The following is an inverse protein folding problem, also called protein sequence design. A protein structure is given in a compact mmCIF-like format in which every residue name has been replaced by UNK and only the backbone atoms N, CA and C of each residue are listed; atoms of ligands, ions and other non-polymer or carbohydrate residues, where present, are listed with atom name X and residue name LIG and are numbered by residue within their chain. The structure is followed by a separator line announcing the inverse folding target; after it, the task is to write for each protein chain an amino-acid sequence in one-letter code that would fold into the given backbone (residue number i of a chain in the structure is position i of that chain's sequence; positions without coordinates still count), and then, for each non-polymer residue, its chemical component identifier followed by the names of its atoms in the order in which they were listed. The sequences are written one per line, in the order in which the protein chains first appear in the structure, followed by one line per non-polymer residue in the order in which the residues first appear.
data_IF_478735254246
#
_entry.id   IF_478735254246
#
_cell.length_a   1.000
_cell.length_b   1.000
_cell.length_c   1.000
_cell.angle_alpha   90.00
_cell.angle_beta   90.00
_cell.angle_gamma   90.00
#
_symmetry.space_group_name_H-M   'P 1'
#
loop_
_entity.id
_entity.type
_entity.pdbx_description
1 polymer ?
#
# COMPACT_ATOMS: atom_id res chain seq x y z
N UNK A 1 1.09 -1.19 35.18
CA UNK A 1 2.20 -1.98 34.60
C UNK A 1 1.75 -1.73 33.17
N UNK A 2 2.80 -1.71 32.58
CA UNK A 2 2.59 -1.86 30.60
C UNK A 2 2.65 -2.97 30.32
N UNK A 3 2.34 -3.53 28.96
CA UNK A 3 2.57 -4.73 28.87
C UNK A 3 2.68 -4.56 27.15
N UNK A 4 3.46 -4.94 26.20
CA UNK A 4 3.88 -4.68 24.90
C UNK A 4 4.26 -6.30 24.16
N UNK A 5 3.72 -6.25 22.83
CA UNK A 5 4.84 -7.57 22.29
C UNK A 5 5.87 -6.89 21.45
N UNK A 6 7.18 -6.77 20.98
CA UNK A 6 7.91 -6.29 20.00
C UNK A 6 9.26 -7.33 19.68
N UNK A 7 9.83 -7.20 18.29
CA UNK A 7 11.17 -7.82 18.49
C UNK A 7 12.52 -7.27 19.15
N UNK A 8 13.33 -8.18 19.02
CA UNK A 8 15.18 -7.53 19.52
C UNK A 8 15.96 -6.70 18.48
N UNK A 9 15.58 -5.71 18.52
CA UNK A 9 16.31 -4.63 17.74
C UNK A 9 17.76 -4.61 17.94
N UNK A 10 18.24 -4.85 18.59
CA UNK A 10 19.66 -4.97 18.72
C UNK A 10 20.12 -5.80 19.97
N UNK A 11 21.07 -6.75 20.14
CA UNK A 11 21.54 -7.50 21.48
C UNK A 11 22.98 -7.28 21.46
N UNK A 12 23.53 -7.20 23.00
CA UNK A 12 25.03 -6.79 22.75
C UNK A 12 25.41 -8.31 23.43
N UNK A 13 26.39 -8.90 22.69
CA UNK A 13 26.48 -10.56 23.33
C UNK A 13 27.30 -10.35 24.27
N UNK A 14 28.21 -9.64 24.54
CA UNK A 14 29.21 -9.54 25.47
C UNK A 14 28.73 -8.82 26.61
N UNK A 15 27.95 -7.75 26.80
CA UNK A 15 26.93 -7.25 27.79
C UNK A 15 25.80 -7.68 28.40
N UNK A 16 25.29 -9.03 27.61
CA UNK A 16 24.18 -9.77 27.92
C UNK A 16 22.97 -8.86 27.91
N UNK A 17 22.44 -7.58 27.17
CA UNK A 17 21.39 -6.78 27.63
C UNK A 17 21.47 -6.64 25.34
N UNK A 18 20.11 -6.84 25.85
CA UNK A 18 19.38 -6.13 24.17
C UNK A 18 18.30 -4.90 24.45
N UNK A 19 17.24 -4.54 23.25
CA UNK A 19 16.72 -3.38 23.10
C UNK A 19 15.64 -4.43 22.50
N UNK A 20 13.97 -4.24 22.52
CA UNK A 20 12.95 -4.39 22.04
C UNK A 20 12.38 -3.73 21.69
N UNK A 21 11.47 -3.53 20.40
CA UNK A 21 11.16 -2.59 19.67
C UNK A 21 9.75 -2.37 20.09
N UNK A 22 8.61 -1.69 19.55
CA UNK A 22 7.66 -1.42 20.75
C UNK A 22 6.67 -1.57 19.02
N UNK A 23 5.28 -2.41 19.41
CA UNK A 23 4.27 -2.26 18.40
C UNK A 23 3.36 -1.63 18.51
N UNK A 24 2.64 -1.83 19.75
CA UNK A 24 1.16 -1.44 19.55
C UNK A 24 1.85 0.48 19.91
N UNK A 25 2.51 0.78 19.84
CA UNK A 25 2.71 2.67 20.60
C UNK A 25 3.50 3.23 19.28
N UNK A 26 2.81 3.92 18.41
CA UNK A 26 3.40 4.98 17.03
C UNK A 26 4.27 5.74 17.07
N UNK A 27 4.41 6.47 18.38
CA UNK A 27 5.40 7.47 18.29
C UNK A 27 7.05 7.18 18.40
N UNK A 28 7.09 6.42 17.18
CA UNK A 28 8.43 5.85 17.19
C UNK A 28 9.73 6.23 17.82
N UNK A 29 9.28 7.66 17.88
CA UNK A 29 10.73 9.48 17.52
C UNK A 29 11.09 9.51 18.71
N UNK A 30 10.02 9.42 19.85
CA UNK A 30 10.01 9.97 21.31
C UNK A 30 10.02 9.11 22.19
N UNK A 31 9.95 8.08 22.29
CA UNK A 31 9.93 6.83 23.07
C UNK A 31 11.08 5.68 23.09
N UNK A 32 11.98 5.89 23.87
CA UNK A 32 13.71 4.79 23.97
C UNK A 32 12.54 3.92 23.55
N UNK A 33 13.88 2.69 23.33
CA UNK A 33 13.41 1.33 23.37
C UNK A 33 13.49 0.57 24.21
N UNK A 34 12.86 -0.70 24.43
CA UNK A 34 13.12 -1.08 26.15
C UNK A 34 14.11 -2.16 25.89
N UNK A 35 14.79 -1.97 27.12
CA UNK A 35 15.96 -2.28 27.68
C UNK A 35 15.31 -3.91 28.29
N UNK A 36 16.06 -5.15 27.70
CA UNK A 36 16.39 -6.10 28.32
C UNK A 36 17.58 -6.99 29.07
N UNK A 37 17.72 -7.79 29.47
CA UNK A 37 18.99 -8.17 30.41
C UNK A 37 18.96 -9.74 29.85
N UNK A 38 19.76 -10.20 29.70
CA UNK A 38 19.77 -12.03 29.16
C UNK A 38 19.24 -12.83 30.10
N UNK A 39 19.53 -12.28 31.72
CA UNK A 39 19.14 -12.90 33.04
C UNK A 39 18.18 -13.17 32.79
N UNK A 40 16.95 -12.71 32.26
CA UNK A 40 15.47 -12.76 32.31
C UNK A 40 15.03 -13.71 31.10
N UNK A 41 15.67 -14.08 30.17
CA UNK A 41 15.45 -15.13 29.13
C UNK A 41 16.14 -15.84 29.26
N UNK A 42 17.32 -16.16 29.92
CA UNK A 42 18.16 -17.42 30.16
C UNK A 42 17.68 -18.01 31.21
N UNK A 43 16.61 -17.36 32.52
CA UNK A 43 16.26 -18.85 33.45
C UNK A 43 14.78 -19.13 32.68
N UNK A 44 14.08 -19.07 31.96
CA UNK A 44 12.83 -19.21 31.45
C UNK A 44 12.90 -19.57 29.76
N UNK A 45 14.01 -19.04 28.93
CA UNK A 45 13.87 -19.72 28.18
C UNK A 45 15.45 -20.01 26.98
N UNK A 46 16.39 -20.90 27.80
CA UNK A 46 17.58 -21.27 27.30
C UNK A 46 17.86 -21.15 25.81
N UNK A 47 17.07 -21.67 25.24
CA UNK A 47 16.80 -21.90 23.55
C UNK A 47 17.24 -20.48 23.25
N UNK A 48 16.05 -19.67 23.69
CA UNK A 48 16.37 -18.25 22.85
C UNK A 48 17.75 -17.72 23.39
N UNK A 49 18.26 -17.71 24.51
CA UNK A 49 19.17 -17.02 25.15
C UNK A 49 20.62 -17.65 23.80
N UNK A 50 21.08 -18.74 23.97
CA UNK A 50 21.27 -19.20 23.04
C UNK A 50 21.28 -18.68 21.36
N UNK A 51 20.40 -18.50 21.03
CA UNK A 51 20.22 -17.92 19.92
C UNK A 51 20.61 -16.79 19.68
N UNK A 52 20.43 -15.63 20.88
CA UNK A 52 20.66 -14.40 20.98
C UNK A 52 22.03 -14.35 21.08
N UNK A 53 22.80 -15.43 22.01
CA UNK A 53 24.49 -15.66 22.00
C UNK A 53 24.86 -15.84 20.91
N UNK A 54 23.82 -16.23 19.41
CA UNK A 54 25.02 -16.55 18.66
C UNK A 54 24.98 -15.13 17.88
N UNK A 55 24.39 -14.44 17.90
CA UNK A 55 23.97 -13.38 16.76
C UNK A 55 23.05 -12.90 16.06
N UNK A 56 22.20 -14.31 15.99
CA UNK A 56 21.06 -14.17 15.24
C UNK A 56 19.33 -14.31 16.00
N UNK A 57 18.95 -12.94 16.08
CA UNK A 57 17.84 -11.70 17.16
C UNK A 57 16.95 -11.31 16.27
N UNK A 58 16.63 -11.12 14.95
CA UNK A 58 16.19 -10.30 14.44
C UNK A 58 14.43 -11.13 14.27
N UNK A 59 14.55 -11.98 14.27
CA UNK A 59 13.16 -12.98 14.45
C UNK A 59 12.67 -13.12 15.73
N UNK A 60 13.66 -12.61 16.74
CA UNK A 60 13.07 -13.07 18.01
C UNK A 60 11.95 -12.04 18.71
N UNK A 61 10.56 -12.02 18.61
CA UNK A 61 9.58 -11.78 18.76
C UNK A 61 9.32 -11.90 20.39
N UNK A 62 8.95 -11.01 21.24
CA UNK A 62 9.15 -11.43 22.71
C UNK A 62 7.84 -10.73 23.28
N UNK A 63 7.14 -10.88 23.93
CA UNK A 63 5.91 -10.37 24.88
C UNK A 63 6.58 -9.80 26.45
N UNK A 64 6.25 -9.12 26.75
CA UNK A 64 6.91 -7.90 27.87
C UNK A 64 5.81 -6.96 28.06
N UNK A 65 6.17 -7.40 29.77
CA UNK A 65 5.80 -6.40 30.99
C UNK A 65 6.81 -4.92 31.07
N UNK A 66 6.83 -4.19 31.11
CA UNK A 66 7.69 -3.13 31.36
C UNK A 66 7.14 -1.86 32.21
N UNK A 67 8.53 -1.43 32.72
CA UNK A 67 8.67 -0.46 33.84
C UNK A 67 9.40 0.62 33.77
N UNK A 68 9.08 1.88 34.46
CA UNK A 68 10.40 2.80 34.30
C UNK A 68 11.40 2.59 35.98
N UNK A 69 12.71 1.61 35.27
CA UNK A 69 14.01 1.91 36.61
C UNK A 69 14.76 2.90 36.34
N UNK A 70 15.12 3.77 36.81
CA UNK A 70 16.11 4.83 36.89
C UNK A 70 16.02 5.70 35.76
N UNK A 71 14.84 5.85 35.55
CA UNK A 71 14.37 6.89 34.34
C UNK A 71 14.71 6.39 32.88
N UNK A 72 14.99 4.86 32.54
CA UNK A 72 14.82 4.20 31.41
C UNK A 72 13.83 3.04 31.73
N UNK A 73 13.27 2.81 30.50
CA UNK A 73 12.15 1.67 30.51
C UNK A 73 12.64 0.30 30.29
N UNK A 74 12.36 -0.36 31.24
CA UNK A 74 13.13 -1.90 31.56
C UNK A 74 11.81 -3.07 31.36
N UNK A 75 11.97 -4.31 30.41
CA UNK A 75 11.27 -5.11 30.51
C UNK A 75 11.61 -6.01 31.70
N UNK A 76 10.53 -5.91 32.51
CA UNK A 76 10.41 -6.55 33.78
C UNK A 76 10.44 -8.51 33.96
N UNK A 77 9.25 -8.89 33.07
CA UNK A 77 8.85 -9.62 32.79
C UNK A 77 8.87 -10.26 31.25
N UNK A 78 9.15 -11.27 30.79
CA UNK A 78 9.19 -11.98 29.63
C UNK A 78 8.38 -13.25 28.95
N UNK A 79 7.70 -13.20 28.11
CA UNK A 79 7.22 -14.27 27.82
C UNK A 79 7.52 -14.70 25.88
N UNK A 80 7.22 -15.84 25.62
CA UNK A 80 7.43 -16.53 24.55
C UNK A 80 6.30 -16.71 23.79
N UNK A 81 5.37 -16.77 24.22
CA UNK A 81 3.93 -17.55 23.82
C UNK A 81 2.96 -16.44 24.39
N UNK A 82 1.67 -16.76 23.77
CA UNK A 82 0.75 -15.86 24.12
C UNK A 82 0.00 -17.04 25.47
N UNK A 83 0.11 -18.04 25.22
CA UNK A 83 -0.28 -19.33 26.48
C UNK A 83 0.20 -19.03 27.78
N UNK A 84 1.72 -18.50 28.06
CA UNK A 84 2.06 -18.23 29.17
C UNK A 84 1.89 -17.10 29.59
N UNK A 85 1.01 -15.93 29.40
CA UNK A 85 0.53 -15.10 29.67
C UNK A 85 -0.76 -14.81 30.57
N UNK A 86 -0.29 -14.08 31.66
CA UNK A 86 -1.62 -14.38 32.61
C UNK A 86 -2.85 -13.70 32.27
N UNK A 87 -4.13 -14.48 32.49
CA UNK A 87 -5.41 -14.39 31.67
C UNK A 87 -5.98 -12.67 31.64
N UNK A 88 -5.87 -12.01 32.94
CA UNK A 88 -5.80 -10.61 32.92
C UNK A 88 -5.15 -9.96 31.70
N UNK A 89 -3.57 -10.01 32.07
CA UNK A 89 -2.88 -9.56 30.79
C UNK A 89 -3.34 -9.40 29.38
N UNK A 90 -3.70 -10.56 29.10
CA UNK A 90 -4.39 -11.13 28.11
C UNK A 90 -5.37 -10.52 27.74
N UNK A 91 -6.45 -10.34 28.38
CA UNK A 91 -7.86 -9.55 28.39
C UNK A 91 -7.57 -8.05 27.98
N UNK A 92 -6.87 -7.66 28.65
CA UNK A 92 -6.16 -6.34 27.88
C UNK A 92 -5.36 -6.31 26.90
N UNK A 93 -4.77 -7.05 26.45
CA UNK A 93 -3.94 -7.09 25.36
C UNK A 93 -5.03 -7.00 24.09
N UNK A 94 -5.92 -8.06 24.40
CA UNK A 94 -6.95 -8.32 23.49
C UNK A 94 -8.13 -6.61 22.97
N UNK A 95 -8.21 -6.13 24.36
CA UNK A 95 -8.47 -4.91 24.00
C UNK A 95 -8.02 -4.09 23.05
N UNK A 96 -6.89 -3.93 23.68
CA UNK A 96 -5.71 -3.05 22.93
C UNK A 96 -5.48 -3.20 21.69
N UNK A 97 -5.48 -4.65 21.14
CA UNK A 97 -5.35 -5.10 19.56
C UNK A 97 -6.62 -4.43 18.84
N UNK A 98 -7.70 -4.54 19.27
CA UNK A 98 -9.73 -4.41 18.68
C UNK A 98 -9.20 -2.91 18.43
N UNK A 99 -8.60 -2.25 19.92
CA UNK A 99 -8.81 -0.82 19.26
C UNK A 99 -7.49 0.00 18.45
N UNK A 100 -6.53 -0.35 18.06
CA UNK A 100 -5.55 -0.75 17.12
C UNK A 100 -6.16 -0.98 15.90
N UNK A 101 -6.58 -2.16 15.58
CA UNK A 101 -8.20 -2.05 14.73
C UNK A 101 -8.95 -1.33 14.33
N UNK A 102 -8.98 -0.46 15.40
CA UNK A 102 -10.55 0.83 15.36
C UNK A 102 -9.85 2.02 14.50
N UNK A 103 -8.47 1.89 14.71
CA UNK A 103 -7.96 3.32 14.77
C UNK A 103 -7.36 3.93 13.73
N UNK A 104 -7.21 2.75 12.55
CA UNK A 104 -6.70 3.28 11.62
C UNK A 104 -5.29 3.75 11.52
N UNK A 105 -4.57 2.97 12.83
CA UNK A 105 -2.70 3.37 12.75
C UNK A 105 -2.23 2.46 12.07
N UNK A 106 -0.90 3.54 11.75
CA UNK A 106 0.29 3.29 10.77
C UNK A 106 1.41 1.78 11.28
N UNK A 107 0.83 0.50 11.38
CA UNK A 107 0.90 -0.55 12.50
C UNK A 107 0.84 -1.52 10.85
N UNK A 108 2.57 -2.19 10.37
CA UNK A 108 1.58 -3.26 9.68
C UNK A 108 0.95 -3.76 9.76
N UNK A 109 0.91 -4.33 8.43
CA UNK A 109 -0.71 -5.41 8.09
C UNK A 109 -0.69 -6.32 8.93
N UNK A 110 1.03 -7.21 8.22
CA UNK A 110 1.13 -8.21 8.64
C UNK A 110 1.65 -8.35 10.04
N UNK A 111 2.19 -7.56 10.89
CA UNK A 111 2.88 -7.62 12.21
C UNK A 111 1.11 -7.55 13.24
N UNK A 112 0.37 -6.88 12.96
CA UNK A 112 -0.65 -6.50 13.04
C UNK A 112 -1.43 -8.09 13.51
N UNK A 113 -1.72 -8.76 12.54
CA UNK A 113 -2.09 -9.89 11.53
C UNK A 113 -1.96 -10.72 12.66
N UNK A 114 -0.66 -11.15 12.77
CA UNK A 114 0.29 -12.00 13.17
C UNK A 114 -0.15 -11.87 15.13
N UNK A 115 0.08 -10.48 15.58
CA UNK A 115 0.15 -10.64 16.92
C UNK A 115 -1.73 -10.91 17.31
N UNK A 116 -2.55 -10.34 16.41
CA UNK A 116 -4.07 -10.85 16.09
C UNK A 116 -4.78 -12.24 16.51
N UNK A 117 -3.45 -12.83 15.56
CA UNK A 117 -3.92 -14.66 15.50
C UNK A 117 -3.21 -15.09 16.68
N UNK A 118 -2.26 -15.02 17.36
CA UNK A 118 -1.68 -15.16 18.48
C UNK A 118 -2.19 -15.21 19.74
N UNK A 119 -2.83 -13.89 19.42
CA UNK A 119 -3.36 -13.07 21.02
C UNK A 119 -5.08 -13.72 21.28
N UNK A 120 -5.82 -13.72 20.21
CA UNK A 120 -7.35 -13.95 19.94
C UNK A 120 -7.53 -14.78 19.03
N UNK A 121 -6.63 -15.63 18.40
CA UNK A 121 -6.73 -16.44 17.03
C UNK A 121 -7.50 -16.34 16.01
N UNK A 122 -7.59 -17.03 14.54
CA UNK A 122 -7.64 -16.41 13.19
C UNK A 122 -8.93 -16.06 13.40
N UNK A 123 -10.00 -16.41 13.81
CA UNK A 123 -11.34 -16.48 13.84
C UNK A 123 -11.55 -14.72 14.37
N UNK A 124 -10.99 -14.87 15.34
CA UNK A 124 -11.23 -13.20 16.13
C UNK A 124 -10.65 -12.37 15.07
N UNK A 125 -9.40 -12.06 14.25
CA UNK A 125 -8.76 -11.29 13.17
C UNK A 125 -9.80 -11.57 12.23
N UNK A 126 -10.33 -12.62 12.01
CA UNK A 126 -11.37 -12.39 10.81
C UNK A 126 -12.42 -11.31 10.89
N UNK A 127 -12.99 -11.65 11.85
CA UNK A 127 -13.94 -10.84 12.30
C UNK A 127 -13.62 -9.09 11.82
N UNK A 128 -12.42 -8.98 12.98
CA UNK A 128 -11.76 -8.16 12.48
C UNK A 128 -11.16 -6.83 11.45
N UNK A 129 -10.63 -7.84 10.73
CA UNK A 129 -10.38 -7.85 9.24
C UNK A 129 -11.53 -7.11 8.29
N UNK A 130 -12.40 -7.84 8.78
CA UNK A 130 -14.05 -7.44 7.87
C UNK A 130 -14.20 -6.43 8.33
N UNK A 131 -14.63 -6.09 9.94
CA UNK A 131 -15.17 -4.92 10.15
C UNK A 131 -13.94 -3.30 9.84
N UNK A 132 -12.89 -3.89 10.10
CA UNK A 132 -11.88 -2.81 9.18
C UNK A 132 -12.30 -2.48 7.85
N UNK A 133 -12.20 -3.60 7.11
CA UNK A 133 -12.40 -3.29 5.58
C UNK A 133 -13.55 -2.91 5.56
N UNK A 134 -14.66 -2.94 6.33
CA UNK A 134 -16.12 -2.46 6.02
C UNK A 134 -16.22 -0.94 6.65
N UNK A 135 -14.97 -0.04 7.36
CA UNK A 135 -15.06 1.09 7.60
C UNK A 135 -14.31 1.89 6.37
N UNK A 136 -13.24 0.88 6.02
CA UNK A 136 -12.70 1.39 5.28
C UNK A 136 -12.85 1.78 3.75
N UNK A 137 -14.05 0.60 3.74
CA UNK A 137 -14.22 0.07 2.10
C UNK A 137 -14.20 1.80 1.69
N UNK A 138 -13.70 2.00 0.01
CA UNK A 138 -13.84 3.12 -0.40
C UNK A 138 -15.27 3.60 -0.74
N UNK A 139 -15.70 4.56 -0.68
CA UNK A 139 -17.07 5.02 -1.57
C UNK A 139 -17.40 4.63 -3.15
N UNK A 140 -16.39 4.21 -3.71
CA UNK A 140 -16.39 3.26 -4.86
C UNK A 140 -16.75 1.42 -4.76
N UNK A 141 -16.31 1.13 -3.46
CA UNK A 141 -16.82 -0.49 -3.07
C UNK A 141 -18.36 -0.36 -2.68
N UNK A 142 -18.47 0.32 -2.26
CA UNK A 142 -19.60 0.56 -1.67
C UNK A 142 -20.63 0.73 -3.06
N UNK A 143 -20.10 1.68 -4.10
CA UNK A 143 -21.46 1.68 -5.06
C UNK A 143 -21.53 0.65 -5.91
N UNK A 144 -20.19 -0.12 -6.04
CA UNK A 144 -19.83 -1.50 -6.61
C UNK A 144 -20.74 -2.49 -6.36
N UNK A 145 -20.73 -2.51 -4.50
CA UNK A 145 -21.39 -3.74 -3.99
C UNK A 145 -23.13 -3.29 -3.97
N UNK A 146 -23.60 -2.06 -3.86
CA UNK A 146 -25.06 -1.33 -4.07
C UNK A 146 -25.19 -1.90 -5.46
N UNK A 147 -24.33 -1.79 -6.84
CA UNK A 147 -24.37 -2.14 -8.31
C UNK A 147 -24.66 -3.52 -8.50
N UNK A 148 -23.78 -4.59 -7.72
CA UNK A 148 -24.35 -5.81 -7.88
C UNK A 148 -25.07 -6.40 -7.02
N UNK A 149 -25.52 -6.11 -5.80
CA UNK A 149 -26.63 -5.93 -5.29
C UNK A 149 -28.13 -5.67 -5.67
N UNK A 150 -28.57 -4.55 -6.96
CA UNK A 150 -29.50 -4.36 -7.42
C UNK A 150 -29.41 -5.25 -8.52
N UNK A 151 -27.95 -5.78 -9.45
CA UNK A 151 -28.42 -6.70 -10.46
C UNK A 151 -28.71 -7.96 -10.35
N UNK A 152 -28.44 -8.38 -8.76
CA UNK A 152 -28.91 -9.59 -7.92
C UNK A 152 -30.45 -9.89 -8.22
N UNK A 153 -31.26 -8.42 -7.58
CA UNK A 153 -32.37 -8.93 -7.30
C UNK A 153 -33.36 -8.16 -8.66
N UNK A 154 -33.00 -7.61 -9.69
CA UNK A 154 -33.69 -7.39 -10.71
C UNK A 154 -33.31 -9.16 -11.56
N UNK A 155 -32.60 -9.40 -11.90
CA UNK A 155 -32.66 -10.97 -11.82
C UNK A 155 -33.81 -11.69 -11.41
N UNK A 156 -33.75 -11.85 -10.28
CA UNK A 156 -35.13 -12.37 -9.44
C UNK A 156 -36.82 -12.04 -9.77
N UNK A 157 -36.54 -10.76 -10.44
CA UNK A 157 -38.02 -10.53 -11.37
C UNK A 157 -38.07 -10.52 -12.45
N UNK A 158 -37.28 -11.19 -13.27
CA UNK A 158 -37.48 -11.60 -14.96
C UNK A 158 -38.17 -13.07 -15.03
N UNK A 159 -38.86 -13.90 -14.33
CA UNK A 159 -39.50 -14.59 -14.14
C UNK A 159 -41.20 -15.06 -14.46
N UNK A 160 -41.47 -14.23 -15.16
CA UNK A 160 -42.79 -13.53 -15.13
C UNK A 160 -43.33 -13.13 -16.50
N UNK A 161 -44.49 -13.49 -17.54
CA UNK A 161 -44.49 -13.90 -18.77
C UNK A 161 -44.69 -12.60 -19.43
N UNK A 162 -44.47 -13.56 -20.63
CA UNK A 162 -44.08 -12.42 -21.93
C UNK A 162 -45.32 -11.92 -22.79
N UNK A 163 -45.63 -10.33 -22.60
CA UNK A 163 -46.17 -9.57 -23.20
C UNK A 163 -45.18 -8.71 -24.25
N UNK A 164 -45.51 -8.45 -25.21
CA UNK A 164 -45.25 -7.68 -26.56
C UNK A 164 -45.82 -6.40 -26.56
N UNK A 165 -45.07 -5.35 -27.05
CA UNK A 165 -45.33 -3.90 -27.07
C UNK A 165 -45.36 -3.00 -25.90
N UNK A 166 -44.32 -2.51 -26.13
CA UNK A 166 -44.58 -1.12 -25.94
C UNK A 166 -43.21 -0.48 -25.60
N UNK A 167 -42.17 0.33 -26.57
CA UNK A 167 -41.47 0.84 -26.47
C UNK A 167 -41.97 2.36 -25.78
N UNK A 168 -40.92 2.75 -24.77
CA UNK A 168 -41.24 3.89 -24.31
C UNK A 168 -39.93 3.66 -23.16
N UNK A 169 -38.58 4.12 -23.34
CA UNK A 169 -37.71 4.23 -22.49
C UNK A 169 -37.61 5.20 -21.45
N UNK A 170 -36.85 4.89 -20.51
CA UNK A 170 -37.21 5.99 -19.27
C UNK A 170 -35.88 6.87 -19.51
N UNK A 171 -35.44 8.10 -18.69
CA UNK A 171 -34.06 8.90 -19.13
C UNK A 171 -32.97 8.30 -18.80
N UNK A 172 -31.72 8.29 -19.54
CA UNK A 172 -30.46 7.89 -19.07
C UNK A 172 -30.06 8.80 -18.79
N UNK A 173 -30.48 10.09 -17.81
CA UNK A 173 -29.40 10.88 -17.35
C UNK A 173 -28.77 10.75 -15.95
N UNK A 174 -27.42 10.69 -16.61
CA UNK A 174 -26.19 10.49 -15.73
C UNK A 174 -25.46 8.85 -15.61
N UNK A 175 -25.10 8.54 -17.34
CA UNK A 175 -24.25 7.34 -17.78
C UNK A 175 -23.06 8.24 -18.24
N UNK A 176 -22.37 9.28 -17.66
CA UNK A 176 -20.97 9.42 -18.33
C UNK A 176 -20.23 8.94 -19.13
N UNK A 177 -20.76 8.74 -20.84
CA UNK A 177 -19.98 7.56 -21.49
C UNK A 177 -18.82 8.17 -21.53
N UNK A 178 -18.01 7.66 -20.74
CA UNK A 178 -16.14 7.46 -20.58
C UNK A 178 -15.70 7.69 -22.06
N UNK A 179 -15.83 8.64 -22.85
CA UNK A 179 -15.34 8.68 -24.84
C UNK A 179 -14.30 7.62 -24.71
N UNK A 180 -14.78 7.26 -25.59
CA UNK A 180 -14.35 5.62 -26.30
C UNK A 180 -12.82 6.35 -26.53
N UNK A 181 -12.50 7.69 -27.23
CA UNK A 181 -11.12 8.16 -27.63
C UNK A 181 -10.11 8.41 -26.39
N UNK A 182 -10.71 8.05 -24.53
CA UNK A 182 -9.17 8.17 -23.85
C UNK A 182 -8.43 7.05 -24.11
N UNK A 183 -8.47 5.99 -24.63
CA UNK A 183 -7.70 4.68 -24.20
C UNK A 183 -6.71 4.42 -25.28
N UNK A 184 -6.86 5.76 -26.81
CA UNK A 184 -6.09 5.39 -28.14
C UNK A 184 -4.48 5.24 -27.50
N UNK A 185 -3.87 4.09 -28.48
CA UNK A 185 -2.38 3.44 -28.06
C UNK A 185 -2.33 2.41 -26.90
N UNK A 186 -3.50 2.49 -26.26
CA UNK A 186 -3.22 1.13 -25.20
C UNK A 186 -3.60 -0.39 -25.66
N UNK A 187 -2.82 -1.55 -24.81
CA UNK A 187 -3.28 -2.66 -25.47
C UNK A 187 -4.66 -2.59 -25.01
N UNK A 188 -6.04 -3.64 -25.90
CA UNK A 188 -7.01 -3.56 -25.73
C UNK A 188 -7.54 -3.96 -24.48
N UNK A 189 -6.75 -5.20 -23.84
CA UNK A 189 -7.18 -5.95 -22.67
C UNK A 189 -6.89 -4.97 -21.55
N UNK A 190 -6.72 -3.70 -21.29
CA UNK A 190 -6.53 -2.41 -20.79
C UNK A 190 -7.57 -1.97 -21.17
N UNK A 191 -8.32 -1.17 -21.51
CA UNK A 191 -9.55 -1.10 -22.14
C UNK A 191 -10.47 -0.61 -20.53
N UNK A 192 -11.07 -2.07 -20.35
CA UNK A 192 -11.62 -2.17 -19.25
C UNK A 192 -11.20 -2.49 -17.71
N UNK A 193 -9.55 -1.98 -17.61
CA UNK A 193 -9.20 -2.58 -16.83
C UNK A 193 -8.76 -1.21 -15.62
N UNK A 194 -8.41 -0.50 -16.65
CA UNK A 194 -7.55 0.91 -15.58
C UNK A 194 -8.70 1.40 -14.90
N UNK A 195 -8.13 1.86 -13.70
CA UNK A 195 -8.94 2.54 -12.91
C UNK A 195 -8.43 3.95 -12.39
N UNK A 196 -9.03 4.77 -13.12
CA UNK A 196 -8.72 6.20 -12.88
C UNK A 196 -8.55 7.11 -11.58
N UNK A 197 -7.29 6.97 -11.17
CA UNK A 197 -7.44 7.66 -9.83
C UNK A 197 -8.30 9.00 -9.39
N UNK A 198 -9.21 9.42 -8.71
CA UNK A 198 -9.73 9.99 -8.10
C UNK A 198 -8.79 11.47 -7.87
N UNK A 199 -8.79 12.99 -8.52
CA UNK A 199 -8.05 13.50 -7.95
C UNK A 199 -7.88 14.35 -6.43
N UNK A 200 -8.95 13.60 -5.76
CA UNK A 200 -9.32 13.83 -4.33
C UNK A 200 -8.13 13.36 -3.43
N UNK A 201 -7.71 11.88 -4.02
CA UNK A 201 -6.79 11.24 -3.62
C UNK A 201 -5.35 11.56 -3.78
N UNK A 202 -5.12 12.54 -4.81
CA UNK A 202 -3.37 12.77 -4.69
C UNK A 202 -3.41 14.09 -4.10
N UNK A 203 -1.78 14.20 -3.32
CA UNK A 203 -1.29 15.01 -2.53
C UNK A 203 -0.63 16.14 -3.48
N UNK A 204 -0.45 15.88 -4.37
CA UNK A 204 0.45 16.80 -5.49
C UNK A 204 -0.87 17.85 -5.75
N UNK A 205 -0.35 19.40 -5.71
CA UNK A 205 -1.19 19.83 -6.11
C UNK A 205 -1.13 20.42 -7.43
N UNK A 206 0.19 20.15 -8.19
CA UNK A 206 0.04 20.40 -9.92
C UNK A 206 -0.83 18.96 -10.39
N UNK A 207 -1.45 18.32 -9.58
CA UNK A 207 -2.07 17.25 -10.61
C UNK A 207 -3.55 17.60 -10.17
N UNK A 208 -3.84 18.48 -9.73
CA UNK A 208 -5.36 19.63 -10.16
C UNK A 208 -5.49 20.09 -11.19
N UNK A 209 -4.37 21.00 -11.83
CA UNK A 209 -4.43 21.78 -12.79
C UNK A 209 -4.58 20.72 -14.10
N UNK A 210 -5.13 20.97 -14.78
CA UNK A 210 -5.25 20.23 -16.71
C UNK A 210 -4.34 20.30 -17.29
N UNK A 211 -4.27 19.63 -18.06
CA UNK A 211 -3.22 19.04 -19.28
C UNK A 211 -2.06 18.64 -18.35
N UNK A 212 -0.69 18.23 -19.48
CA UNK A 212 0.37 17.28 -18.97
C UNK A 212 0.75 16.45 -19.32
N UNK A 213 0.28 15.26 -18.47
CA UNK A 213 0.51 13.58 -19.26
C UNK A 213 -0.21 12.93 -18.00
N UNK A 214 -0.99 11.83 -19.13
CA UNK A 214 -1.78 10.72 -18.82
C UNK A 214 -0.33 9.57 -18.59
N UNK A 215 -0.50 9.36 -16.91
CA UNK A 215 0.57 7.60 -17.04
C UNK A 215 -0.63 6.49 -16.84
N UNK A 216 -0.26 5.26 -17.30
CA UNK A 216 -1.43 4.21 -16.98
C UNK A 216 -0.29 3.04 -16.34
N UNK A 217 -0.15 2.76 -15.29
CA UNK A 217 0.72 1.48 -14.73
C UNK A 217 -0.22 0.90 -14.42
N UNK A 218 0.59 -0.72 -15.38
CA UNK A 218 -0.01 -2.03 -15.12
C UNK A 218 1.04 -2.86 -14.38
N UNK A 219 0.05 -3.95 -13.38
CA UNK A 219 1.07 -4.83 -12.14
C UNK A 219 0.54 -6.01 -13.05
N UNK A 220 1.49 -7.10 -12.52
CA UNK A 220 1.72 -8.63 -13.33
C UNK A 220 0.39 -9.41 -12.28
N UNK A 221 -0.36 -8.68 -11.56
CA UNK A 221 -1.68 -8.87 -10.75
C UNK A 221 -3.15 -8.53 -11.85
N UNK A 222 -2.55 -8.53 -13.26
CA UNK A 222 -3.69 -7.95 -14.10
C UNK A 222 -4.31 -6.29 -13.82
N UNK A 223 -4.60 -5.70 -12.57
CA UNK A 223 -4.66 -4.34 -12.13
C UNK A 223 -3.92 -3.33 -13.26
N UNK A 224 -4.71 -2.04 -13.37
CA UNK A 224 -3.94 -1.27 -14.10
C UNK A 224 -4.55 0.12 -13.48
N UNK A 225 -3.96 1.11 -13.11
CA UNK A 225 -4.14 2.34 -12.29
C UNK A 225 -3.76 3.78 -13.13
N UNK A 226 -4.98 4.33 -13.69
CA UNK A 226 -4.48 5.34 -14.28
C UNK A 226 -4.48 7.16 -13.56
N UNK A 227 -3.51 7.87 -14.03
CA UNK A 227 -3.31 8.66 -13.58
C UNK A 227 -3.31 10.40 -14.59
N UNK A 228 -3.88 10.75 -14.76
CA UNK A 228 -4.12 12.48 -15.37
C UNK A 228 -4.27 13.49 -15.06
N UNK A 229 -3.24 14.07 -15.84
CA UNK A 229 -2.67 15.68 -15.63
C UNK A 229 -1.61 15.79 -14.69
N UNK A 230 -0.62 14.83 -14.96
CA UNK A 230 0.35 14.86 -14.53
C UNK A 230 1.35 15.62 -15.74
N UNK A 231 2.39 16.60 -14.58
CA UNK A 231 2.73 17.39 -15.20
C UNK A 231 4.44 17.26 -15.48
N UNK A 232 4.84 16.31 -14.69
CA UNK A 232 6.50 15.63 -14.60
C UNK A 232 6.03 14.32 -14.03
N UNK A 233 5.95 13.21 -15.31
CA UNK A 233 5.66 12.10 -14.72
C UNK A 233 6.74 10.91 -14.86
N UNK A 234 8.02 11.50 -14.45
CA UNK A 234 9.12 11.24 -13.72
C UNK A 234 8.90 11.20 -12.50
N UNK A 235 9.06 12.21 -12.31
CA UNK A 235 8.83 13.38 -10.71
C UNK A 235 7.75 11.99 -10.29
N UNK A 236 6.83 11.96 -10.47
CA UNK A 236 5.56 11.22 -9.92
C UNK A 236 5.43 10.30 -10.03
N UNK A 237 6.38 9.24 -10.80
CA UNK A 237 6.17 7.52 -10.91
C UNK A 237 7.17 7.30 -9.57
N UNK A 238 8.43 7.97 -9.43
CA UNK A 238 9.64 7.74 -8.51
C UNK A 238 8.72 8.25 -7.02
N UNK A 239 8.53 9.04 -6.83
CA UNK A 239 8.03 9.44 -5.50
C UNK A 239 6.86 8.53 -5.30
N UNK A 240 5.74 8.08 -6.10
CA UNK A 240 5.22 6.72 -5.85
C UNK A 240 5.67 5.38 -6.00
N UNK A 241 6.63 5.01 -6.23
CA UNK A 241 7.31 4.17 -5.92
C UNK A 241 7.53 3.62 -4.63
N UNK A 242 8.28 4.73 -4.27
CA UNK A 242 8.78 4.99 -2.85
C UNK A 242 7.77 4.62 -1.98
N UNK A 243 6.37 4.93 -2.27
CA UNK A 243 4.89 4.31 -0.94
C UNK A 243 4.73 3.43 -1.57
N UNK A 244 4.74 2.46 -2.91
CA UNK A 244 4.07 1.31 -2.76
C UNK A 244 5.10 -0.18 -3.00
N UNK A 245 6.51 0.37 -2.71
CA UNK A 245 7.88 -0.43 -1.74
C UNK A 245 7.47 -0.36 -0.52
N UNK A 246 6.44 -1.03 0.25
CA UNK A 246 6.35 -1.01 1.57
C UNK A 246 7.37 -0.93 2.41
N UNK A 247 8.48 -0.43 1.87
CA UNK A 247 9.67 0.05 2.93
C UNK A 247 9.53 1.72 3.07
N UNK A 248 9.63 1.43 4.23
CA UNK A 248 9.99 3.19 4.82
C UNK A 248 10.33 3.68 3.59
N UNK A 249 10.17 4.50 2.99
CA UNK A 249 11.09 5.38 1.51
C UNK A 249 12.99 5.54 2.46
N UNK A 250 13.16 5.47 3.37
CA UNK A 250 14.44 5.00 3.45
C UNK A 250 15.32 4.11 3.33
N UNK A 251 14.83 2.76 3.10
CA UNK A 251 15.28 1.66 2.94
C UNK A 251 15.13 1.16 1.90
N UNK A 252 13.85 1.51 0.78
CA UNK A 252 14.05 1.47 -0.54
C UNK A 252 15.37 2.60 -1.83
N UNK A 253 15.74 3.21 -0.69
CA UNK A 253 16.34 4.62 -1.35
C UNK A 253 17.94 3.81 -1.20
N UNK A 254 18.24 3.04 -0.36
CA UNK A 254 19.42 2.47 0.63
C UNK A 254 19.76 1.46 -0.48
N UNK A 255 18.69 0.65 -1.31
CA UNK A 255 19.03 -0.27 -1.89
C UNK A 255 20.17 -0.05 -2.82
N UNK A 256 20.59 -1.05 -3.83
CA UNK A 256 21.61 -0.96 -5.29
C UNK A 256 20.57 -0.74 -6.14
N UNK A 257 21.00 -0.37 -7.29
CA UNK A 257 20.35 0.19 -8.31
C UNK A 257 19.43 -1.14 -8.42
N UNK A 258 20.24 -2.48 -8.99
CA UNK A 258 19.78 -3.64 -9.60
C UNK A 258 18.93 -4.11 -8.55
N UNK A 259 18.82 -4.09 -7.77
CA UNK A 259 17.71 -4.38 -6.50
C UNK A 259 16.55 -3.52 -6.23
N UNK A 260 16.39 -2.49 -6.49
CA UNK A 260 15.64 -1.88 -6.82
C UNK A 260 14.94 -1.74 -8.28
N UNK A 261 15.60 -2.24 -9.58
CA UNK A 261 14.94 -2.50 -10.70
C UNK A 261 14.11 -4.14 -10.28
N UNK A 262 15.15 -4.86 -9.85
CA UNK A 262 14.45 -6.33 -9.42
C UNK A 262 12.53 -6.38 -8.49
N UNK A 263 12.88 -5.48 -7.96
CA UNK A 263 11.97 -5.36 -6.67
C UNK A 263 10.53 -4.32 -7.69
N UNK A 264 11.07 -3.91 -8.49
CA UNK A 264 10.31 -2.76 -9.30
C UNK A 264 9.90 -3.60 -10.24
N UNK A 265 10.57 -4.47 -11.59
CA UNK A 265 9.88 -5.45 -12.28
C UNK A 265 9.24 -6.73 -11.81
N UNK A 266 9.05 -7.31 -10.09
CA UNK A 266 7.95 -7.94 -9.55
C UNK A 266 6.59 -7.53 -9.52
N UNK A 267 6.80 -6.10 -9.15
CA UNK A 267 5.50 -5.51 -8.46
C UNK A 267 4.37 -5.21 -10.22
N UNK A 268 5.25 -4.20 -11.35
CA UNK A 268 4.79 -4.12 -12.63
C UNK A 268 5.39 -4.43 -13.46
N UNK A 269 4.25 -4.72 -14.31
CA UNK A 269 4.67 -5.44 -15.71
C UNK A 269 5.23 -4.47 -16.82
N UNK A 270 4.23 -2.96 -17.08
CA UNK A 270 4.23 -2.51 -17.75
C UNK A 270 4.07 -0.67 -17.57
N UNK A 271 4.25 0.04 -17.91
CA UNK A 271 4.02 1.70 -17.98
C UNK A 271 3.79 1.94 -19.47
N UNK A 272 2.90 2.95 -19.71
CA UNK A 272 2.09 3.40 -20.61
C UNK A 272 2.12 5.15 -20.48
N UNK A 273 2.46 6.19 -21.36
CA UNK A 273 2.55 7.42 -21.41
C UNK A 273 1.54 8.01 -22.55
N UNK A 274 1.40 9.30 -22.22
CA UNK A 274 1.11 9.97 -23.03
C UNK A 274 0.66 11.74 -22.60
N UNK A 275 1.57 12.60 -23.75
CA UNK A 275 1.66 13.53 -23.55
C UNK A 275 1.00 14.79 -24.16
N UNK A 276 0.21 15.95 -23.64
CA UNK A 276 -0.88 16.52 -24.70
C UNK A 276 -0.80 18.07 -24.07
N UNK A 277 -1.38 18.77 -24.61
CA UNK A 277 -1.22 20.65 -24.36
C UNK A 277 -2.63 21.07 -23.60
N UNK A 278 -3.74 20.49 -24.33
CA UNK A 278 -4.71 20.97 -24.73
C UNK A 278 -5.74 19.61 -24.36
N UNK A 279 -7.30 19.80 -23.17
CA UNK A 279 -7.91 18.54 -24.00
C UNK A 279 -8.55 18.19 -24.76
N UNK A 280 -8.75 18.88 -25.82
CA UNK A 280 -8.96 18.46 -27.44
C UNK A 280 -7.72 17.05 -27.85
N UNK A 281 -6.58 18.18 -27.35
CA UNK A 281 -5.55 16.90 -28.23
C UNK A 281 -5.39 15.84 -27.04
N UNK A 282 -5.57 16.07 -25.90
CA UNK A 282 -6.00 14.41 -24.80
C UNK A 282 -6.84 13.47 -25.33
N UNK A 283 -7.78 13.54 -26.41
CA UNK A 283 -8.34 12.62 -27.18
C UNK A 283 -7.96 12.47 -28.21
N UNK A 284 -7.07 12.82 -28.71
CA UNK A 284 -6.16 12.54 -29.88
C UNK A 284 -4.91 11.85 -29.72
N UNK A 285 -4.28 12.05 -28.22
CA UNK A 285 -3.06 11.70 -28.13
C UNK A 285 -2.99 10.43 -27.58
N UNK A 286 -2.26 9.58 -28.23
CA UNK A 286 -1.98 8.17 -28.15
C UNK A 286 -0.70 7.75 -26.84
N UNK A 287 -1.49 6.95 -26.62
CA UNK A 287 -0.64 6.33 -25.19
C UNK A 287 0.90 5.23 -25.71
N UNK A 288 2.26 5.90 -25.60
CA UNK A 288 3.20 5.13 -25.89
C UNK A 288 3.26 3.79 -24.72
N UNK A 289 4.46 2.70 -25.09
CA UNK A 289 4.73 1.96 -23.87
C UNK A 289 6.29 2.66 -23.49
N UNK A 290 6.58 2.69 -22.07
CA UNK A 290 7.58 3.63 -21.72
C UNK A 290 8.61 2.66 -21.09
N UNK A 291 7.97 2.01 -20.79
CA UNK A 291 8.78 1.23 -19.89
C UNK A 291 8.13 -0.39 -19.78
N UNK A 292 8.40 -1.71 -19.79
CA UNK A 292 8.33 -2.97 -19.56
C UNK A 292 9.55 -3.70 -18.61
N UNK A 293 8.52 -4.56 -17.91
CA UNK A 293 9.70 -5.25 -16.81
C UNK A 293 10.52 -6.28 -17.48
N UNK A 294 10.04 -7.00 -18.79
CA UNK A 294 10.28 -7.63 -19.70
C UNK A 294 11.59 -7.23 -20.25
N UNK A 295 11.64 -5.92 -20.86
CA UNK A 295 12.65 -6.12 -21.76
C UNK A 295 13.41 -4.36 -20.78
N UNK A 296 12.97 -3.88 -19.97
CA UNK A 296 13.96 -2.60 -19.63
C UNK A 296 14.85 -2.86 -18.60
N UNK A 297 15.86 -2.07 -18.90
CA UNK A 297 17.17 -2.58 -17.81
C UNK A 297 17.67 -1.13 -16.70
N UNK A 298 16.66 -0.34 -16.74
CA UNK A 298 16.13 0.77 -16.13
C UNK A 298 14.85 0.84 -15.34
N UNK A 299 15.25 1.68 -14.47
CA UNK A 299 13.82 1.99 -13.51
C UNK A 299 12.92 2.86 -14.50
N UNK A 300 12.03 2.84 -14.33
CA UNK A 300 10.55 3.27 -15.18
C UNK A 300 10.88 4.74 -14.83
N UNK A 301 11.15 5.57 -13.92
CA UNK A 301 11.34 6.90 -13.87
C UNK A 301 12.19 7.09 -14.75
N UNK A 302 13.26 6.75 -14.95
CA UNK A 302 14.27 7.15 -16.28
C UNK A 302 13.65 7.02 -17.59
N UNK A 303 13.23 6.10 -17.62
CA UNK A 303 12.08 6.04 -19.25
C UNK A 303 11.08 7.31 -19.30
N UNK A 304 10.68 7.42 -18.32
CA UNK A 304 10.09 8.49 -18.01
C UNK A 304 10.56 10.40 -18.33
N UNK A 305 11.64 10.22 -17.88
CA UNK A 305 12.68 11.24 -18.11
C UNK A 305 12.66 11.26 -19.94
N UNK A 306 13.67 10.46 -20.28
CA UNK A 306 13.33 10.64 -22.18
C UNK A 306 12.11 10.27 -22.64
N UNK A 307 11.05 9.90 -22.13
CA UNK A 307 9.24 10.67 -22.81
C UNK A 307 9.46 11.73 -22.47
N UNK A 308 9.54 12.86 -21.35
CA UNK A 308 9.54 13.84 -21.42
C UNK A 308 10.18 14.92 -22.25
N UNK A 309 11.80 14.25 -22.09
CA UNK A 309 11.96 15.50 -23.30
C UNK A 309 12.11 15.34 -24.56
N UNK A 310 11.66 14.29 -25.02
CA UNK A 310 11.17 13.52 -25.99
C UNK A 310 9.63 14.63 -26.65
N UNK A 311 8.74 14.51 -25.68
CA UNK A 311 7.42 15.31 -25.77
C UNK A 311 7.43 16.90 -25.75
N UNK A 312 9.32 17.36 -25.15
CA UNK A 312 9.26 19.11 -25.26
C UNK A 312 10.04 19.11 -26.89
N UNK A 313 10.97 18.19 -27.29
CA UNK A 313 11.63 18.59 -28.33
C UNK A 313 10.28 18.70 -30.05
N UNK A 314 9.44 18.09 -29.41
CA UNK A 314 8.16 17.91 -30.19
C UNK A 314 7.32 18.69 -30.54
N UNK A 315 7.42 19.75 -29.00
CA UNK A 315 6.84 21.32 -29.33
C UNK A 315 7.30 22.60 -29.43
N UNK A 316 8.92 22.72 -29.15
CA UNK A 316 9.37 23.76 -30.06
C UNK A 316 9.33 23.67 -31.05
N UNK A 317 9.14 22.48 -32.29
CA UNK A 317 9.60 22.61 -33.93
C UNK A 317 8.23 22.99 -34.38
N UNK A 318 6.97 22.98 -33.84
CA UNK A 318 6.40 23.59 -34.43
C UNK A 318 6.06 24.66 -34.33
N UNK A 319 6.14 25.56 -33.04
CA UNK A 319 6.04 26.51 -32.62
C UNK A 319 6.74 27.94 -33.22
N UNK A 320 7.89 27.36 -33.43
CA UNK A 320 9.27 27.79 -33.94
C UNK A 320 9.28 28.00 -35.40
N UNK A 321 8.56 27.25 -36.17
CA UNK A 321 8.53 27.11 -37.59
C UNK A 321 7.25 27.60 -37.67
N UNK A 322 6.16 27.77 -37.55
CA UNK A 322 4.67 28.81 -37.62
C UNK A 322 4.68 29.83 -37.68
N UNK A 323 6.34 30.82 -37.37
CA UNK A 323 6.13 32.30 -37.38
C UNK A 323 7.06 32.45 -38.65
N UNK A 324 7.50 31.62 -39.51
CA UNK A 324 8.08 32.02 -41.02
C UNK A 324 7.22 32.01 -42.23
#
# INVERSE_FOLDING_TARGET
MEMEFGYVKTYDINRGFGFLGRTFKENRQKRGDIWFHISEVKIHYPNIAKKLDSGSYSDIGLWYEFGKVNGKIKATKIWLTTSEIPQEKKDYLSEKVEEIWSESRQISRELLDHVTIELIGQSCRDKLVKKYNSRFKSPLERITESLNSQRLTSRKRKRGPRIENVISRPDRNNSSEVPSNVYVGLPEHLSHCILWVARRYRSNPLSHIPGGSDIVVEYHTGKALGYDWIKKPSAYIKTFFAGIIEYSSNAFEKLSEQNKIEITKRKISRVFARSYKSSDERSQALFVEVWNSETSDEMPYKSLEKFEADSINQIDLEDYYGLL
#
